data_IF_789938960570
#
_entry.id   IF_789938960570
#
_cell.length_a   1.000
_cell.length_b   1.000
_cell.length_c   1.000
_cell.angle_alpha   90.00
_cell.angle_beta   90.00
_cell.angle_gamma   90.00
#
_symmetry.space_group_name_H-M   'P 1'
#
loop_
_entity.id
_entity.type
_entity.pdbx_description
1 polymer ?
#
# COMPACT_ATOMS: atom_id res chain seq x y z
N UNK A 1 4.63 8.56 -4.65
CA UNK A 1 6.25 8.65 -5.62
C UNK A 1 7.03 9.09 -4.90
N UNK A 2 8.02 8.48 -4.69
CA UNK A 2 9.45 8.44 -4.01
C UNK A 2 9.89 9.56 -4.86
N UNK A 3 10.43 10.79 -4.52
CA UNK A 3 11.31 11.76 -5.21
C UNK A 3 12.65 11.47 -5.24
N UNK A 4 13.13 11.17 -6.03
CA UNK A 4 15.14 11.10 -6.44
C UNK A 4 14.80 10.10 -6.68
N UNK A 5 14.72 8.86 -6.67
CA UNK A 5 14.80 7.58 -6.66
C UNK A 5 14.73 7.23 -8.16
N UNK A 6 15.48 6.13 -8.47
CA UNK A 6 15.93 5.78 -9.84
C UNK A 6 14.96 4.83 -10.38
N UNK A 7 14.83 3.64 -8.90
CA UNK A 7 14.52 2.60 -9.75
C UNK A 7 13.52 2.15 -8.12
N UNK A 8 12.56 1.59 -8.51
CA UNK A 8 11.68 1.09 -7.24
C UNK A 8 11.34 -0.23 -7.85
N UNK A 9 11.29 -1.06 -6.74
CA UNK A 9 11.11 -2.22 -6.48
C UNK A 9 9.91 -2.77 -5.74
N UNK A 10 8.84 -3.26 -6.18
CA UNK A 10 7.62 -4.10 -5.03
C UNK A 10 7.73 -5.09 -4.84
N UNK A 11 8.59 -5.46 -3.73
CA UNK A 11 8.83 -6.70 -3.25
C UNK A 11 7.59 -7.62 -2.68
N UNK A 12 6.46 -6.92 -3.17
CA UNK A 12 5.28 -8.01 -2.75
C UNK A 12 4.33 -7.32 -1.71
N UNK A 13 3.10 -7.84 -1.36
CA UNK A 13 2.65 -7.89 -0.18
C UNK A 13 2.38 -9.04 1.20
N UNK A 14 2.96 -8.22 2.11
CA UNK A 14 3.34 -8.89 3.31
C UNK A 14 1.75 -9.52 3.83
N UNK A 15 0.72 -8.91 3.81
CA UNK A 15 -0.88 -8.89 4.29
C UNK A 15 -1.61 -8.60 3.21
N UNK A 16 -2.91 -9.76 3.23
CA UNK A 16 -3.42 -8.94 1.97
C UNK A 16 -5.26 -9.56 3.14
N UNK A 17 -6.31 -8.27 3.13
CA UNK A 17 -7.14 -9.27 3.89
C UNK A 17 -8.45 -8.95 3.31
N UNK A 18 -9.52 -9.32 2.17
CA UNK A 18 -10.66 -9.09 2.30
C UNK A 18 -11.55 -9.16 3.04
N UNK A 19 -12.26 -8.04 3.53
CA UNK A 19 -13.55 -7.96 4.69
C UNK A 19 -14.62 -7.90 4.17
N UNK A 20 -14.94 -7.06 3.05
CA UNK A 20 -16.17 -6.88 2.19
C UNK A 20 -16.00 -6.67 0.82
N UNK A 21 -17.19 -7.41 0.29
CA UNK A 21 -17.23 -7.52 -1.40
C UNK A 21 -17.36 -6.34 -1.47
N UNK A 22 -17.57 -5.90 -3.03
CA UNK A 22 -17.67 -4.56 -3.33
C UNK A 22 -18.83 -4.55 -4.09
N UNK A 23 -20.20 -4.35 -3.78
CA UNK A 23 -21.18 -4.05 -4.70
C UNK A 23 -20.65 -3.44 -6.31
N UNK A 24 -21.50 -3.84 -6.93
CA UNK A 24 -21.80 -3.13 -8.29
C UNK A 24 -22.25 -2.14 -8.31
N UNK A 25 -21.54 -0.64 -9.15
CA UNK A 25 -21.88 0.28 -9.26
C UNK A 25 -21.43 0.99 -7.65
N UNK A 26 -20.36 0.51 -6.83
CA UNK A 26 -20.25 1.39 -5.86
C UNK A 26 -19.39 2.05 -6.14
N UNK A 27 -19.22 3.69 -5.38
CA UNK A 27 -18.34 4.36 -5.50
C UNK A 27 -16.84 3.74 -4.33
N UNK A 28 -15.54 3.75 -4.54
CA UNK A 28 -14.44 3.09 -3.95
C UNK A 28 -13.69 4.24 -3.83
N UNK A 29 -12.70 4.17 -2.53
CA UNK A 29 -11.53 5.35 -2.24
C UNK A 29 -10.65 3.97 -1.77
N UNK A 30 -9.82 4.59 -2.92
CA UNK A 30 -8.19 3.95 -2.10
C UNK A 30 -7.27 4.94 -1.39
N UNK A 31 -6.76 4.42 -0.15
CA UNK A 31 -6.15 4.63 1.40
C UNK A 31 -4.63 3.98 0.75
N UNK A 32 -3.81 5.28 0.89
CA UNK A 32 -2.12 4.73 1.53
C UNK A 32 -2.10 4.93 2.59
N UNK A 33 -1.16 4.48 3.34
CA UNK A 33 -0.52 5.27 4.68
C UNK A 33 0.64 4.06 4.75
N UNK A 34 1.80 5.03 5.13
CA UNK A 34 3.03 4.51 4.99
C UNK A 34 3.42 4.25 6.69
N UNK A 35 3.47 3.34 6.53
CA UNK A 35 3.66 2.52 8.35
C UNK A 35 5.10 2.90 8.54
N UNK A 36 5.97 2.20 7.98
CA UNK A 36 7.46 2.44 8.02
C UNK A 36 8.44 2.97 7.10
N UNK A 37 9.31 3.40 7.26
CA UNK A 37 10.29 3.85 6.46
C UNK A 37 11.92 2.86 6.96
N UNK A 38 12.68 1.89 6.51
CA UNK A 38 14.01 1.49 6.51
C UNK A 38 14.79 2.13 5.33
N UNK A 39 16.65 2.27 6.05
CA UNK A 39 17.36 2.29 5.08
C UNK A 39 18.36 0.99 4.98
N UNK A 40 18.68 0.78 4.18
CA UNK A 40 18.98 -0.75 3.78
C UNK A 40 20.53 -0.34 3.86
N UNK A 41 20.88 -1.41 3.63
CA UNK A 41 23.05 -1.18 3.71
C UNK A 41 23.30 -1.45 2.32
N UNK A 42 22.33 -1.87 1.39
CA UNK A 42 22.97 -1.95 0.24
C UNK A 42 22.54 -0.46 -0.68
N UNK A 43 22.23 0.85 -0.10
CA UNK A 43 21.93 2.15 -0.46
C UNK A 43 20.16 2.37 -0.34
N UNK A 44 19.77 1.16 -0.76
CA UNK A 44 17.96 0.96 -1.01
C UNK A 44 17.26 1.78 0.19
N UNK A 45 16.40 1.80 0.39
CA UNK A 45 14.98 2.39 1.37
C UNK A 45 13.81 1.69 0.85
N UNK A 46 13.57 0.64 1.88
CA UNK A 46 12.57 0.11 2.38
C UNK A 46 11.09 0.93 2.81
N UNK A 47 10.11 0.63 1.77
CA UNK A 47 8.84 1.59 2.38
C UNK A 47 7.95 0.51 2.37
N UNK A 48 7.36 0.46 3.76
CA UNK A 48 6.12 -0.36 4.15
C UNK A 48 5.34 0.72 4.36
N UNK A 49 4.16 0.39 3.78
CA UNK A 49 2.70 1.23 3.55
C UNK A 49 1.78 0.67 3.21
N UNK A 50 0.34 0.98 4.11
CA UNK A 50 -0.27 0.40 4.07
C UNK A 50 -1.55 0.71 3.08
N UNK A 51 -2.33 0.03 1.99
CA UNK A 51 -3.46 0.72 1.17
C UNK A 51 -4.52 -0.27 1.96
N UNK A 52 -5.58 0.63 1.66
CA UNK A 52 -7.09 0.13 2.03
C UNK A 52 -8.02 0.56 1.13
N UNK A 53 -9.04 -0.31 0.83
CA UNK A 53 -9.70 0.09 -0.27
C UNK A 53 -10.85 0.16 0.15
N UNK A 54 -12.04 1.70 0.67
CA UNK A 54 -13.22 2.01 1.42
C UNK A 54 -13.77 2.58 0.48
N UNK A 55 -15.25 1.93 0.66
CA UNK A 55 -16.37 1.67 -0.24
C UNK A 55 -17.74 2.76 0.73
N UNK A 56 -17.88 3.57 -0.18
CA UNK A 56 -18.96 5.04 0.20
C UNK A 56 -20.07 4.27 1.07
N UNK A 57 -20.50 4.91 1.94
CA UNK A 57 -21.91 4.11 2.86
C UNK A 57 -21.26 3.28 4.29
N UNK A 58 -19.82 2.57 3.69
CA UNK A 58 -19.44 1.01 4.75
C UNK A 58 -18.77 1.95 5.66
N UNK A 59 -18.91 1.32 6.83
CA UNK A 59 -17.97 1.94 8.04
C UNK A 59 -16.57 0.61 7.87
N UNK A 60 -16.76 -0.24 7.12
CA UNK A 60 -15.50 -1.24 7.35
C UNK A 60 -14.97 -0.88 5.63
N UNK A 61 -13.46 -0.90 5.49
CA UNK A 61 -13.25 -1.08 4.20
C UNK A 61 -13.41 -3.02 3.69
N UNK A 62 -13.39 -2.44 2.22
CA UNK A 62 -13.42 -3.77 1.59
C UNK A 62 -12.16 -4.65 1.67
N UNK A 63 -11.10 -4.15 1.56
CA UNK A 63 -9.66 -4.56 1.65
C UNK A 63 -8.72 -3.79 2.14
N UNK A 64 -7.91 -4.29 2.81
CA UNK A 64 -6.53 -3.68 3.27
C UNK A 64 -5.00 -4.89 2.87
N UNK A 65 -4.28 -4.37 2.46
CA UNK A 65 -3.01 -4.99 2.04
C UNK A 65 -1.84 -4.13 2.29
N UNK A 66 -0.87 -4.41 3.22
CA UNK A 66 0.51 -3.81 3.38
C UNK A 66 1.38 -4.25 2.26
N UNK A 67 1.96 -3.39 1.88
CA UNK A 67 3.05 -3.62 0.62
C UNK A 67 4.00 -3.08 1.38
N UNK A 68 5.31 -3.68 0.90
CA UNK A 68 6.73 -3.53 0.52
C UNK A 68 7.35 -3.22 -0.95
N UNK A 69 8.10 -2.12 -0.56
CA UNK A 69 8.79 -1.39 -1.78
C UNK A 69 10.30 -0.79 -1.30
N UNK A 70 11.15 -1.36 -2.26
CA UNK A 70 12.69 -0.78 -2.26
C UNK A 70 12.78 0.09 -3.00
N UNK A 71 13.34 1.57 -2.74
CA UNK A 71 13.19 2.33 -3.56
C UNK A 71 15.25 2.49 -3.34
N UNK A 72 15.43 2.78 -5.03
CA UNK A 72 17.18 3.07 -4.71
C UNK A 72 17.16 4.28 -5.55
N UNK A 73 18.46 4.93 -5.31
CA UNK A 73 18.86 6.53 -5.80
C UNK A 73 19.04 6.34 -7.09
#
# INVERSE_FOLDING_TARGET
>A
TVTGAKMMINYGLNKVRFINMVPVNSRVRMGIKIKEVNKLDNGGTQVISEATLEIEGQDKPAYVAEQIMVAFP
#
